data_IF_978988886232
#
_entry.id   IF_978988886232
#
_cell.length_a   1.000
_cell.length_b   1.000
_cell.length_c   1.000
_cell.angle_alpha   90.00
_cell.angle_beta   90.00
_cell.angle_gamma   90.00
#
_symmetry.space_group_name_H-M   'P 1'
#
loop_
_entity.id
_entity.type
_entity.pdbx_description
1 polymer ?
#
# COMPACT_ATOMS: atom_id res chain seq x y z
N UNK A 1 -15.11 -17.55 16.50
CA UNK A 1 -13.65 -16.88 16.13
C UNK A 1 -12.88 -16.28 17.24
N UNK A 2 -11.76 -16.88 17.13
CA UNK A 2 -10.60 -15.80 17.91
C UNK A 2 -9.89 -14.51 16.91
N UNK A 3 -9.80 -13.16 17.12
CA UNK A 3 -9.79 -12.23 16.57
C UNK A 3 -7.99 -11.81 16.35
N UNK A 4 -7.57 -12.25 17.34
CA UNK A 4 -6.04 -12.68 17.30
C UNK A 4 -5.38 -13.44 15.97
N UNK A 5 -5.72 -14.37 15.93
CA UNK A 5 -5.17 -15.13 14.08
C UNK A 5 -5.35 -14.10 13.37
N UNK A 6 -6.29 -13.88 12.92
CA UNK A 6 -6.33 -12.75 11.61
C UNK A 6 -5.69 -11.63 11.80
N UNK A 7 -5.68 -11.40 12.74
CA UNK A 7 -4.91 -9.62 13.04
C UNK A 7 -3.19 -10.14 13.15
N UNK A 8 -2.84 -11.44 13.76
CA UNK A 8 -1.39 -11.27 13.17
C UNK A 8 -1.31 -12.23 12.28
N UNK A 9 -1.92 -12.29 11.16
CA UNK A 9 -1.57 -12.92 10.04
C UNK A 9 -1.02 -11.31 9.13
N UNK A 10 -2.69 -10.54 9.30
CA UNK A 10 -2.18 -9.29 8.48
C UNK A 10 -1.04 -8.74 8.90
N UNK A 11 -0.15 -8.24 10.32
CA UNK A 11 0.37 -7.86 10.89
C UNK A 11 1.96 -8.13 10.29
N UNK A 12 1.70 -10.04 10.11
CA UNK A 12 3.31 -10.73 9.73
C UNK A 12 3.17 -9.76 8.19
N UNK A 13 2.12 -10.31 7.35
CA UNK A 13 1.96 -9.81 5.85
C UNK A 13 2.71 -8.48 5.65
N UNK A 14 1.95 -7.98 6.66
CA UNK A 14 2.81 -5.99 6.49
C UNK A 14 4.18 -6.04 6.69
N UNK A 15 4.56 -6.48 7.62
CA UNK A 15 5.93 -6.34 8.12
C UNK A 15 6.63 -6.99 7.66
N UNK A 16 6.72 -8.25 7.20
CA UNK A 16 7.50 -9.60 5.93
C UNK A 16 7.25 -8.93 4.72
N UNK A 17 6.60 -8.35 4.19
CA UNK A 17 5.93 -8.16 2.84
C UNK A 17 6.93 -6.51 2.54
N UNK A 18 6.78 -5.77 3.10
CA UNK A 18 7.58 -4.50 3.68
C UNK A 18 9.47 -4.83 3.72
N UNK A 19 9.47 -5.64 4.59
CA UNK A 19 10.72 -6.10 4.72
C UNK A 19 11.23 -6.91 2.99
N UNK A 20 10.59 -7.59 2.68
CA UNK A 20 10.71 -8.37 1.59
C UNK A 20 11.35 -7.16 0.07
N UNK A 21 10.70 -6.58 0.41
CA UNK A 21 10.70 -5.51 -0.77
C UNK A 21 11.08 -4.71 -1.03
N UNK A 22 11.75 -4.18 0.34
CA UNK A 22 13.13 -3.28 1.25
C UNK A 22 14.69 -4.07 0.50
N UNK A 23 14.55 -5.22 0.89
CA UNK A 23 15.40 -6.03 0.55
C UNK A 23 15.53 -6.08 -0.54
N UNK A 24 14.66 -6.65 -1.37
CA UNK A 24 14.98 -6.97 -3.41
C UNK A 24 15.10 -5.81 -3.69
N UNK A 25 14.87 -4.48 -3.34
CA UNK A 25 15.25 -3.40 -4.34
C UNK A 25 16.20 -3.14 -4.51
N UNK A 26 17.19 -3.50 -2.91
CA UNK A 26 18.38 -3.03 -2.57
C UNK A 26 19.74 -4.03 -3.32
N UNK A 27 19.06 -4.97 -3.95
CA UNK A 27 19.68 -6.04 -5.06
C UNK A 27 20.49 -5.30 -6.14
N UNK A 28 21.59 -6.28 -6.46
CA UNK A 28 21.89 -5.58 -7.87
C UNK A 28 21.06 -5.07 -8.84
N UNK A 29 21.25 -4.61 -9.61
CA UNK A 29 19.97 -3.98 -10.98
C UNK A 29 19.80 -5.37 -11.89
N UNK A 30 20.94 -6.13 -12.25
CA UNK A 30 20.92 -7.78 -13.04
C UNK A 30 19.64 -8.27 -12.17
N UNK A 31 19.69 -8.37 -10.83
CA UNK A 31 18.43 -9.29 -10.55
C UNK A 31 17.28 -8.73 -10.68
N UNK A 32 16.66 -7.28 -11.14
CA UNK A 32 15.35 -7.19 -11.03
C UNK A 32 14.42 -7.69 -11.89
N UNK A 33 14.89 -7.89 -12.85
CA UNK A 33 14.82 -8.56 -14.62
C UNK A 33 14.18 -10.01 -13.73
N UNK A 34 15.17 -11.07 -13.59
CA UNK A 34 14.60 -12.15 -12.74
C UNK A 34 13.38 -12.16 -11.36
N UNK A 35 13.37 -10.91 -11.00
CA UNK A 35 13.26 -10.42 -9.54
C UNK A 35 11.26 -10.36 -10.07
N UNK A 36 11.00 -9.56 -10.85
CA UNK A 36 9.81 -9.04 -11.94
C UNK A 36 9.19 -9.90 -12.30
N UNK A 37 10.17 -11.22 -13.04
CA UNK A 37 9.81 -12.45 -13.88
C UNK A 37 8.65 -13.04 -12.94
N UNK A 38 9.59 -12.96 -11.66
CA UNK A 38 8.85 -14.01 -10.71
C UNK A 38 7.90 -13.51 -9.83
N UNK A 39 7.67 -12.29 -9.85
CA UNK A 39 6.66 -11.19 -9.35
C UNK A 39 5.63 -11.62 -10.20
N UNK A 40 6.19 -11.68 -11.45
CA UNK A 40 4.90 -11.47 -12.89
C UNK A 40 3.98 -12.54 -12.72
N UNK A 41 4.66 -14.06 -12.66
CA UNK A 41 4.14 -15.11 -12.23
C UNK A 41 3.27 -15.38 -11.38
N UNK A 42 3.94 -14.95 -10.12
CA UNK A 42 2.74 -14.51 -8.83
C UNK A 42 1.51 -13.97 -8.86
N UNK A 43 1.76 -12.80 -9.76
CA UNK A 43 0.75 -11.51 -9.67
C UNK A 43 -0.13 -12.56 -10.80
N UNK A 44 0.33 -13.31 -11.75
CA UNK A 44 -0.88 -14.64 -12.42
C UNK A 44 -1.56 -15.43 -11.76
N UNK A 45 -0.81 -16.08 -10.75
CA UNK A 45 -1.70 -16.67 -9.80
C UNK A 45 -2.23 -16.68 -8.79
N UNK A 46 -2.14 -14.97 -8.29
CA UNK A 46 -2.90 -14.29 -7.45
C UNK A 46 -3.97 -13.90 -8.10
N UNK A 47 -4.29 -13.41 -9.45
CA UNK A 47 -5.29 -13.12 -10.44
C UNK A 47 -6.40 -14.44 -9.90
N UNK A 48 -5.79 -15.63 -10.05
CA UNK A 48 -6.35 -17.04 -10.01
C UNK A 48 -7.05 -17.51 -8.66
N UNK A 49 -6.12 -16.94 -7.54
CA UNK A 49 -6.11 -17.64 -6.26
C UNK A 49 -7.50 -16.64 -5.98
N UNK A 50 -7.44 -15.23 -6.11
CA UNK A 50 -8.40 -14.27 -5.59
C UNK A 50 -9.80 -14.44 -6.61
N UNK A 51 -9.74 -14.55 -7.64
CA UNK A 51 -11.16 -15.53 -7.74
C UNK A 51 -11.62 -16.64 -7.53
N UNK A 52 -10.96 -17.67 -7.35
CA UNK A 52 -11.46 -18.58 -5.82
C UNK A 52 -11.95 -17.98 -4.94
N UNK A 53 -11.19 -17.29 -3.72
CA UNK A 53 -11.35 -16.46 -2.78
C UNK A 53 -12.63 -15.76 -3.40
N UNK A 54 -12.99 -14.79 -4.07
CA UNK A 54 -14.56 -14.30 -4.16
C UNK A 54 -15.06 -14.98 -4.18
N UNK A 55 -15.50 -16.89 -4.91
CA UNK A 55 -16.28 -17.23 -4.80
C UNK A 55 -16.54 -17.92 -3.17
N UNK A 56 -15.78 -18.12 -2.29
CA UNK A 56 -15.71 -18.75 -1.43
C UNK A 56 -15.86 -17.83 -0.18
N UNK A 57 -17.02 -18.07 0.44
CA UNK A 57 -17.79 -17.30 1.54
C UNK A 57 -16.65 -17.75 2.90
N UNK A 58 -16.20 -18.46 3.11
CA UNK A 58 -15.56 -18.91 4.06
C UNK A 58 -13.96 -18.50 4.81
N UNK A 59 -14.03 -18.84 6.13
CA UNK A 59 -12.30 -18.18 6.84
C UNK A 59 -11.35 -18.38 5.84
N UNK A 60 -11.13 -19.53 5.34
CA UNK A 60 -10.37 -20.11 4.36
C UNK A 60 -9.99 -18.79 2.94
N UNK A 61 -10.95 -18.68 2.29
CA UNK A 61 -11.27 -18.17 1.74
C UNK A 61 -10.77 -16.59 1.94
N UNK A 62 -10.86 -15.91 2.97
CA UNK A 62 -10.77 -15.08 3.42
C UNK A 62 -9.01 -14.62 3.71
N UNK A 63 -8.65 -15.41 4.19
CA UNK A 63 -6.93 -15.91 3.81
C UNK A 63 -6.65 -15.54 2.79
N UNK A 64 -7.23 -16.51 1.75
CA UNK A 64 -6.36 -16.55 0.44
C UNK A 64 -6.53 -15.24 -0.67
N UNK A 65 -8.20 -14.66 -0.20
CA UNK A 65 -8.28 -13.15 -0.90
C UNK A 65 -7.09 -12.22 -0.74
N UNK A 66 -6.96 -12.24 1.04
CA UNK A 66 -5.98 -11.29 1.40
C UNK A 66 -4.55 -11.13 1.13
N UNK A 67 -3.91 -12.59 1.18
CA UNK A 67 -2.69 -12.64 0.82
C UNK A 67 -2.29 -13.04 -0.45
N UNK A 68 -3.50 -13.06 -1.35
CA UNK A 68 -3.00 -12.58 -2.83
C UNK A 68 -2.89 -11.95 -3.48
N UNK A 69 -4.07 -10.62 -2.79
CA UNK A 69 -3.57 -9.31 -2.49
C UNK A 69 -2.15 -8.52 -2.40
N UNK A 70 -1.84 -9.43 -0.97
CA UNK A 70 -0.65 -8.75 -0.36
C UNK A 70 0.49 -9.25 -1.36
N UNK A 71 0.50 -10.38 -2.58
CA UNK A 71 1.72 -10.59 -3.34
C UNK A 71 1.03 -9.52 -4.54
N UNK A 72 -0.26 -9.77 -4.68
CA UNK A 72 -0.27 -8.58 -5.86
C UNK A 72 0.65 -7.01 -6.08
N UNK A 73 0.29 -6.76 -4.36
CA UNK A 73 0.20 -5.54 -3.65
C UNK A 73 2.12 -5.48 -4.22
N UNK A 74 2.88 -6.73 -4.17
CA UNK A 74 4.19 -6.72 -3.87
C UNK A 74 4.87 -6.37 -5.08
N UNK A 75 3.91 -7.08 -6.35
CA UNK A 75 4.81 -6.81 -7.68
C UNK A 75 4.23 -4.73 -8.17
N UNK A 76 3.29 -4.69 -7.57
CA UNK A 76 3.53 -2.80 -7.94
C UNK A 76 4.23 -2.53 -6.97
N UNK A 77 4.59 -2.37 -5.67
CA UNK A 77 5.63 -1.57 -4.97
C UNK A 77 6.96 -2.31 -5.99
N UNK A 78 7.68 -3.56 -6.20
CA UNK A 78 8.50 -3.83 -7.01
C UNK A 78 8.64 -2.84 -8.42
N UNK A 79 7.78 -2.96 -8.95
CA UNK A 79 7.40 -2.43 -10.37
C UNK A 79 7.79 -1.02 -10.40
N UNK A 80 7.35 0.02 -9.29
CA UNK A 80 7.49 1.54 -8.78
C UNK A 80 8.60 1.58 -8.27
N UNK A 81 8.85 0.60 -7.49
CA UNK A 81 10.84 0.84 -6.85
C UNK A 81 11.82 0.60 -7.79
N UNK A 82 11.65 0.02 -8.77
CA UNK A 82 12.47 -0.35 -9.71
C UNK A 82 12.47 0.50 -10.85
N UNK A 83 11.21 1.62 -11.06
CA UNK A 83 11.54 2.14 -12.02
C UNK A 83 10.82 2.12 -12.99
N UNK A 84 10.51 0.74 -13.22
CA UNK A 84 9.58 0.09 -14.25
C UNK A 84 8.43 0.55 -14.55
N UNK A 85 7.38 0.88 -13.69
CA UNK A 85 6.50 1.65 -13.73
C UNK A 85 6.23 2.95 -12.77
N UNK A 86 7.11 3.51 -12.73
CA UNK A 86 7.23 5.34 -12.14
C UNK A 86 5.74 6.11 -13.22
N UNK A 87 6.56 7.22 -13.51
CA UNK A 87 6.02 8.02 -14.17
C UNK A 87 6.67 8.42 -15.83
N UNK A 88 6.01 9.00 -16.27
CA UNK A 88 6.53 9.68 -17.52
C UNK A 88 7.55 10.62 -17.34
N UNK A 89 8.24 11.70 -16.16
CA UNK A 89 8.76 12.04 -16.02
C UNK A 89 9.68 11.29 -14.96
N UNK A 90 11.01 10.88 -14.95
CA UNK A 90 11.97 10.21 -14.42
C UNK A 90 13.49 11.08 -14.47
N UNK A 91 12.70 12.56 -13.86
CA UNK A 91 13.73 13.60 -13.58
C UNK A 91 13.03 14.53 -12.40
N UNK A 92 14.21 14.90 -11.33
CA UNK A 92 14.37 15.71 -10.18
C UNK A 92 13.30 16.97 -10.45
N UNK A 93 11.91 17.81 -10.10
CA UNK A 93 11.43 18.81 -9.73
C UNK A 93 12.47 19.94 -10.95
N UNK A 94 11.78 20.55 -11.06
CA UNK A 94 12.75 21.76 -11.61
C UNK A 94 12.73 23.08 -10.73
N UNK A 95 13.73 23.40 -10.52
CA UNK A 95 13.77 24.64 -10.12
C UNK A 95 13.20 26.07 -9.57
N UNK A 96 12.39 25.79 -8.04
CA UNK A 96 11.95 26.62 -7.71
C UNK A 96 10.59 26.98 -8.30
N UNK A 97 10.09 25.42 -8.38
CA UNK A 97 8.39 25.04 -8.71
C UNK A 97 7.68 25.21 -7.77
N UNK A 98 6.36 26.12 -7.73
CA UNK A 98 5.65 26.02 -6.76
C UNK A 98 4.40 25.86 -6.93
N UNK A 99 2.99 25.39 -6.58
CA UNK A 99 1.64 25.66 -6.58
C UNK A 99 1.27 24.48 -7.72
N UNK A 100 0.67 25.11 -8.74
CA UNK A 100 0.22 24.15 -9.89
C UNK A 100 0.82 23.13 -10.77
N UNK A 101 2.56 24.03 -11.20
CA UNK A 101 3.32 23.47 -11.79
C UNK A 101 3.75 22.35 -11.14
N UNK A 102 3.92 22.87 -9.59
CA UNK A 102 4.89 21.60 -8.85
C UNK A 102 4.40 20.05 -8.92
N UNK A 103 2.36 20.41 -9.08
CA UNK A 103 1.67 19.36 -8.74
C UNK A 103 1.37 18.40 -9.50
N UNK A 104 1.30 19.26 -10.99
CA UNK A 104 1.32 18.46 -12.30
C UNK A 104 2.50 17.99 -12.42
N UNK A 105 4.26 18.22 -11.99
CA UNK A 105 5.54 17.91 -12.46
C UNK A 105 5.11 16.05 -11.34
N UNK A 106 4.63 16.58 -9.79
CA UNK A 106 4.70 15.25 -9.17
C UNK A 106 4.17 14.23 -9.64
N UNK A 107 2.31 14.75 -10.49
CA UNK A 107 1.36 13.71 -10.99
C UNK A 107 2.46 12.72 -11.92
N UNK A 108 3.18 13.65 -12.61
CA UNK A 108 3.61 13.17 -14.15
C UNK A 108 4.78 12.09 -13.25
N UNK A 109 5.22 12.04 -12.22
CA UNK A 109 6.69 11.28 -11.81
C UNK A 109 6.06 9.86 -11.15
N UNK A 110 4.57 9.97 -11.19
CA UNK A 110 4.14 8.77 -10.33
C UNK A 110 2.95 8.23 -11.42
N UNK A 111 2.69 8.68 -12.62
CA UNK A 111 0.94 8.36 -12.84
C UNK A 111 1.14 6.90 -13.21
N UNK A 112 1.79 6.65 -14.06
CA UNK A 112 1.89 4.74 -14.78
C UNK A 112 1.44 4.14 -13.64
N UNK A 113 2.05 4.17 -12.46
CA UNK A 113 1.81 3.57 -11.00
C UNK A 113 0.37 3.67 -10.77
N UNK A 114 -0.44 4.81 -10.30
CA UNK A 114 -1.46 5.06 -10.17
C UNK A 114 -2.55 4.03 -11.15
N UNK A 115 -1.98 4.83 -12.67
CA UNK A 115 -3.16 4.13 -13.59
C UNK A 115 -3.11 2.46 -13.18
N UNK A 116 -1.93 1.76 -12.94
CA UNK A 116 -1.86 0.39 -13.06
C UNK A 116 -2.72 0.22 -11.78
N UNK A 117 -2.37 0.53 -10.94
CA UNK A 117 -3.43 0.16 -9.55
C UNK A 117 -5.22 0.71 -9.85
N UNK A 118 -5.07 1.50 -10.43
CA UNK A 118 -7.12 1.63 -11.02
C UNK A 118 -7.17 0.91 -11.83
N UNK A 119 -6.40 0.28 -12.75
CA UNK A 119 -6.37 -0.52 -13.41
C UNK A 119 -6.88 -2.07 -12.92
N UNK A 120 -5.84 -2.37 -12.00
CA UNK A 120 -5.72 -3.42 -11.43
C UNK A 120 -7.15 -3.64 -10.35
N UNK A 121 -7.66 -2.60 -9.62
CA UNK A 121 -8.71 -2.24 -8.55
C UNK A 121 -10.14 -2.42 -9.96
N UNK A 122 -9.77 -1.80 -11.24
CA UNK A 122 -11.23 -2.23 -11.96
C UNK A 122 -11.61 -3.44 -12.61
N UNK A 123 -10.23 -4.12 -12.13
CA UNK A 123 -10.08 -5.71 -13.08
C UNK A 123 -10.86 -6.58 -12.16
N UNK A 124 -10.04 -6.22 -10.69
CA UNK A 124 -10.90 -6.83 -9.78
C UNK A 124 -12.53 -6.39 -9.24
N UNK A 125 -12.95 -5.73 -9.35
CA UNK A 125 -14.06 -4.95 -9.59
C UNK A 125 -14.79 -6.08 -10.42
N UNK A 126 -14.77 -5.68 -11.75
CA UNK A 126 -15.02 -6.89 -12.74
C UNK A 126 -15.46 -7.97 -12.44
N UNK A 127 -14.10 -8.70 -11.77
CA UNK A 127 -13.61 -10.17 -11.79
C UNK A 127 -15.07 -10.17 -10.72
N UNK A 128 -15.67 -9.55 -9.84
CA UNK A 128 -16.14 -9.65 -8.44
C UNK A 128 -17.73 -10.65 -8.48
N UNK A 129 -17.99 -11.43 -8.22
CA UNK A 129 -19.75 -12.24 -8.05
C UNK A 129 -20.10 -11.33 -7.19
N UNK A 130 -21.62 -10.89 -7.83
CA UNK A 130 -22.60 -10.14 -6.81
C UNK A 130 -22.61 -10.75 -5.77
N UNK A 131 -22.48 -12.10 -4.96
CA UNK A 131 -23.11 -12.37 -4.17
C UNK A 131 -21.72 -13.56 -3.20
N UNK A 132 -20.66 -12.33 -3.35
CA UNK A 132 -19.21 -13.34 -2.93
C UNK A 132 -18.17 -12.68 -2.14
N UNK A 133 -17.17 -13.11 -1.47
CA UNK A 133 -16.14 -12.49 -0.62
C UNK A 133 -16.05 -11.20 -1.56
N UNK A 134 -15.47 -9.96 -0.93
CA UNK A 134 -15.36 -8.72 -0.90
C UNK A 134 -14.18 -8.46 -0.41
N UNK A 135 -13.71 -9.87 0.02
CA UNK A 135 -12.39 -9.32 1.05
C UNK A 135 -10.80 -8.45 -0.23
N UNK A 136 -10.85 -9.65 -1.43
CA UNK A 136 -9.89 -9.27 -2.44
C UNK A 136 -10.18 -8.06 -2.95
N UNK A 137 -11.37 -7.27 -3.03
CA UNK A 137 -11.17 -6.04 -3.38
C UNK A 137 -10.99 -5.05 -2.35
N UNK A 138 -11.80 -5.18 -1.39
CA UNK A 138 -11.44 -3.77 -0.26
C UNK A 138 -10.32 -4.05 0.33
N UNK A 139 -9.52 -5.56 0.39
CA UNK A 139 -8.00 -5.26 0.38
C UNK A 139 -7.68 -4.47 -0.21
N UNK A 140 -7.42 -4.43 -1.46
CA UNK A 140 -6.37 -4.32 -2.59
C UNK A 140 -7.05 -2.41 -2.66
N UNK A 141 -8.14 -2.36 -2.47
CA UNK A 141 -8.60 -0.45 -2.05
C UNK A 141 -7.74 0.03 -0.86
N UNK A 142 -7.95 -0.48 -0.09
CA UNK A 142 -7.66 -0.25 1.23
C UNK A 142 -6.19 -0.02 1.37
N UNK A 143 -5.07 -0.90 0.31
CA UNK A 143 -3.81 -0.04 0.16
C UNK A 143 -3.82 0.64 -0.69
N UNK A 144 -4.44 1.08 -1.86
CA UNK A 144 -4.30 1.74 -2.75
C UNK A 144 -4.76 3.22 -2.11
N UNK A 145 -5.81 3.26 -1.28
CA UNK A 145 -6.32 4.39 -1.10
C UNK A 145 -5.58 5.28 -0.07
N UNK A 146 -4.85 4.28 0.86
CA UNK A 146 -3.82 4.54 1.82
C UNK A 146 -2.20 4.84 1.34
N UNK A 147 -2.11 4.24 0.28
CA UNK A 147 -1.06 4.74 -0.50
C UNK A 147 -1.33 5.59 -1.14
N UNK A 148 -2.07 6.18 -1.54
CA UNK A 148 -2.22 7.15 -2.68
C UNK A 148 -2.21 8.45 -1.26
N UNK A 149 -2.97 8.31 -0.03
CA UNK A 149 -3.41 9.30 0.97
C UNK A 149 -2.04 9.54 1.07
N UNK A 150 -1.19 9.07 1.85
CA UNK A 150 0.79 8.65 2.08
C UNK A 150 1.17 9.75 0.63
N UNK A 151 0.85 9.74 -0.41
CA UNK A 151 1.46 10.42 -1.49
C UNK A 151 1.41 11.50 -1.26
N UNK A 152 -0.03 11.80 -1.46
CA UNK A 152 -0.60 13.42 -1.23
C UNK A 152 -0.21 14.00 0.22
N UNK A 153 0.40 13.75 1.06
CA UNK A 153 1.00 14.13 2.41
C UNK A 153 2.34 13.90 2.49
N UNK A 154 2.91 13.59 1.95
CA UNK A 154 4.01 13.71 1.67
C UNK A 154 4.49 14.78 0.45
N UNK A 155 3.55 15.07 -0.30
CA UNK A 155 3.22 16.03 -1.20
C UNK A 155 3.02 17.33 -0.85
N UNK A 156 2.41 17.56 0.42
CA UNK A 156 1.45 18.34 1.24
C UNK A 156 2.89 19.05 1.92
N UNK A 157 3.36 18.14 2.64
CA UNK A 157 4.18 18.31 3.93
C UNK A 157 4.69 17.76 5.06
N UNK A 158 5.38 16.74 5.20
CA UNK A 158 5.27 16.02 6.34
C UNK A 158 7.00 16.11 7.08
N UNK A 159 6.73 15.58 8.63
CA UNK A 159 8.49 15.93 9.32
C UNK A 159 8.97 14.71 8.86
N UNK A 160 8.43 13.66 8.66
CA UNK A 160 9.46 12.16 8.04
C UNK A 160 8.73 11.82 6.90
N UNK A 161 9.68 12.29 5.52
CA UNK A 161 9.21 12.00 4.17
C UNK A 161 9.74 10.69 4.02
N UNK A 162 10.60 10.05 5.02
CA UNK A 162 11.38 8.67 4.26
C UNK A 162 12.38 8.44 3.20
N UNK A 163 13.16 9.67 2.51
CA UNK A 163 13.89 9.64 1.49
C UNK A 163 14.65 8.72 1.68
N UNK A 164 14.93 8.09 2.76
CA UNK A 164 15.88 7.40 3.10
C UNK A 164 15.86 5.82 2.76
N UNK A 165 14.62 5.75 2.35
CA UNK A 165 13.90 4.58 1.70
C UNK A 165 14.28 3.83 0.55
N UNK A 166 14.18 5.43 -0.26
CA UNK A 166 14.67 5.51 -2.01
C UNK A 166 15.35 4.99 -2.28
N UNK A 167 15.24 3.74 -3.40
CA UNK A 167 16.73 3.33 -3.70
C UNK A 167 17.43 4.35 -4.95
N UNK A 168 18.81 4.31 -4.63
CA UNK A 168 19.77 5.21 -5.75
C UNK A 168 19.39 5.95 -6.98
N UNK A 169 18.23 4.81 -7.50
CA UNK A 169 18.04 5.23 -9.04
C UNK A 169 16.72 6.30 -8.37
N UNK A 170 15.54 6.12 -7.68
CA UNK A 170 14.77 6.93 -7.61
C UNK A 170 14.82 7.80 -6.24
N UNK A 171 16.00 8.23 -6.02
CA UNK A 171 16.33 9.48 -5.40
C UNK A 171 16.21 10.89 -5.94
N UNK A 172 15.87 10.98 -7.10
CA UNK A 172 14.93 12.70 -7.66
C UNK A 172 13.83 11.74 -7.02
N UNK A 173 13.00 11.50 -6.55
CA UNK A 173 11.41 11.45 -5.99
C UNK A 173 11.78 12.08 -4.71
N UNK A 174 12.95 12.33 -3.81
CA UNK A 174 12.61 13.19 -3.13
C UNK A 174 12.97 14.60 -3.11
N UNK A 175 13.70 14.62 -4.32
CA UNK A 175 13.01 16.49 -4.40
C UNK A 175 11.45 16.90 -4.55
N UNK A 176 10.29 15.78 -4.88
CA UNK A 176 8.75 15.70 -4.86
C UNK A 176 8.32 16.22 -3.21
N UNK A 177 9.05 15.87 -2.03
CA UNK A 177 8.64 15.24 -1.11
C UNK A 177 8.78 17.02 -0.73
N UNK A 178 7.53 17.61 0.29
CA UNK A 178 8.10 18.06 1.21
C UNK A 178 8.27 18.11 2.82
N UNK A 179 9.64 18.63 3.17
CA UNK A 179 9.62 17.58 4.83
C UNK A 179 9.25 19.41 5.27
N UNK A 180 8.03 19.46 6.27
CA UNK A 180 7.64 20.47 7.18
C UNK A 180 6.46 20.05 8.16
N UNK A 181 5.59 20.79 8.15
CA UNK A 181 4.75 21.12 9.04
C UNK A 181 3.46 20.03 8.88
N UNK A 182 2.71 19.57 9.45
CA UNK A 182 1.49 18.97 8.89
C UNK A 182 0.26 19.62 8.23
N UNK A 183 0.12 19.18 7.11
CA UNK A 183 -0.80 19.69 6.59
C UNK A 183 -2.24 19.41 7.64
N UNK A 184 -2.70 20.54 6.85
CA UNK A 184 -4.82 19.91 6.74
C UNK A 184 -5.35 18.49 6.49
N UNK A 185 -4.67 18.41 5.58
CA UNK A 185 -5.15 17.39 4.56
C UNK A 185 -4.75 16.30 5.81
N UNK A 186 -3.25 16.05 5.91
CA UNK A 186 -2.99 15.10 7.02
C UNK A 186 -3.99 14.89 8.21
N UNK A 187 -4.24 15.77 8.93
CA UNK A 187 -5.22 15.63 10.15
C UNK A 187 -6.47 15.01 9.20
N UNK A 188 -7.37 15.81 8.39
CA UNK A 188 -8.44 15.21 7.97
C UNK A 188 -8.24 13.36 7.28
N UNK A 189 -7.29 13.22 6.42
CA UNK A 189 -7.02 12.02 6.23
C UNK A 189 -6.59 11.22 7.17
N UNK A 190 -6.04 10.88 8.24
CA UNK A 190 -5.99 10.20 9.47
C UNK A 190 -7.06 10.49 9.72
N UNK A 191 -7.98 11.98 10.12
CA UNK A 191 -9.11 11.09 10.87
C UNK A 191 -10.25 10.66 10.37
N UNK A 192 -10.72 10.98 9.22
CA UNK A 192 -11.19 9.83 8.29
C UNK A 192 -11.17 8.41 8.28
N UNK A 193 -9.80 8.26 8.16
CA UNK A 193 -9.36 6.87 8.12
C UNK A 193 -9.58 6.14 9.67
N UNK A 194 -9.56 7.02 10.74
CA UNK A 194 -9.64 6.71 12.24
C UNK A 194 -11.27 6.38 12.54
N UNK A 195 -12.14 7.23 11.61
CA UNK A 195 -14.03 7.24 11.97
C UNK A 195 -14.06 6.02 11.11
N UNK A 196 -13.48 5.65 10.57
CA UNK A 196 -13.74 4.45 8.96
C UNK A 196 -13.29 3.24 10.40
N UNK A 197 -11.94 3.05 10.47
CA UNK A 197 -12.09 2.50 11.81
C UNK A 197 -12.71 2.11 12.80
N UNK A 198 -12.91 3.11 13.48
CA UNK A 198 -14.25 3.02 14.27
C UNK A 198 -14.70 2.30 14.07
N UNK A 199 -15.75 3.27 13.13
CA UNK A 199 -16.69 2.12 12.46
C UNK A 199 -16.90 0.53 12.20
N UNK A 200 -16.03 0.45 11.88
CA UNK A 200 -15.87 -0.90 11.25
C UNK A 200 -15.75 -2.05 13.00
N UNK A 201 -14.78 -1.12 13.81
CA UNK A 201 -15.29 -2.16 15.30
C UNK A 201 -16.55 -1.99 16.35
N UNK A 202 -16.88 -0.58 16.40
CA UNK A 202 -18.40 -0.37 16.82
C UNK A 202 -19.44 -1.23 16.06
N UNK A 203 -19.93 -1.27 14.58
CA UNK A 203 -20.76 -2.34 13.88
C UNK A 203 -20.26 -3.74 14.49
N UNK A 204 -18.93 -4.40 14.72
CA UNK A 204 -18.70 -5.82 15.16
C UNK A 204 -18.69 -5.77 16.35
N UNK A 205 -18.89 -5.07 17.60
CA UNK A 205 -19.28 -4.84 18.90
C UNK A 205 -20.82 -5.14 19.03
N UNK A 206 -21.45 -4.17 18.54
CA UNK A 206 -22.96 -3.86 18.70
C UNK A 206 -23.64 -5.18 17.84
N UNK A 207 -22.95 -6.09 16.72
CA UNK A 207 -23.89 -6.85 16.15
C UNK A 207 -24.51 -6.96 15.26
N UNK A 208 -23.73 -5.55 14.12
CA UNK A 208 -24.97 -5.15 13.56
C UNK A 208 -24.00 -5.61 11.93
N UNK A 209 -22.99 -5.86 12.44
CA UNK A 209 -22.04 -7.31 11.09
C UNK A 209 -22.14 -8.72 11.73
N UNK A 210 -21.80 -9.24 11.01
CA UNK A 210 -21.21 -10.81 11.26
C UNK A 210 -19.67 -10.56 11.24
N UNK A 211 -18.97 -11.05 12.46
CA UNK A 211 -17.36 -10.68 12.78
C UNK A 211 -16.84 -11.75 11.85
N UNK A 212 -16.49 -11.17 10.85
CA UNK A 212 -16.02 -12.34 9.83
C UNK A 212 -14.16 -12.57 9.81
N UNK A 213 -13.39 -13.41 9.34
CA UNK A 213 -12.15 -13.33 8.91
C UNK A 213 -11.51 -12.05 8.53
N UNK A 214 -12.23 -11.77 7.26
CA UNK A 214 -12.61 -10.67 6.27
C UNK A 214 -12.11 -9.39 7.34
N UNK A 215 -13.14 -9.57 7.52
CA UNK A 215 -13.86 -7.86 8.72
C UNK A 215 -12.25 -7.47 9.64
N UNK A 216 -12.48 -8.84 10.24
CA UNK A 216 -10.82 -8.63 11.09
C UNK A 216 -9.82 -8.25 10.48
N UNK A 217 -9.59 -9.20 9.34
CA UNK A 217 -8.21 -8.51 8.63
C UNK A 217 -7.86 -7.10 7.66
N UNK A 218 -8.93 -6.56 7.51
CA UNK A 218 -9.39 -5.37 6.85
C UNK A 218 -9.33 -4.51 7.87
N UNK A 219 -9.84 -4.41 9.18
CA UNK A 219 -9.56 -3.22 10.35
C UNK A 219 -8.37 -3.64 10.99
N UNK A 220 -7.33 -4.52 10.91
CA UNK A 220 -6.05 -4.83 11.25
C UNK A 220 -5.51 -3.94 10.47
N UNK A 221 -5.77 -4.47 8.74
CA UNK A 221 -4.90 -3.48 7.76
C UNK A 221 -4.70 -2.00 7.72
N UNK A 222 -6.41 -1.69 8.16
CA UNK A 222 -6.38 -0.13 7.56
C UNK A 222 -5.41 0.58 9.18
N UNK A 223 -5.86 -0.50 10.39
CA UNK A 223 -5.46 -0.29 11.49
C UNK A 223 -3.87 0.67 11.45
N UNK A 224 -3.04 -0.80 10.35
CA UNK A 224 -1.78 -0.36 9.96
C UNK A 224 -1.17 0.51 9.06
N UNK A 225 -2.43 0.47 7.98
CA UNK A 225 -2.27 1.50 7.27
C UNK A 225 -2.07 3.05 8.62
N UNK A 226 -2.95 3.28 9.14
CA UNK A 226 -3.33 4.69 10.03
C UNK A 226 -2.03 4.55 11.00
N UNK A 227 -1.32 3.52 11.56
CA UNK A 227 -0.12 3.78 11.94
C UNK A 227 0.90 4.53 11.13
N UNK A 228 1.20 3.51 10.09
CA UNK A 228 2.21 4.66 9.27
C UNK A 228 1.89 5.82 8.88
N UNK A 229 0.95 6.50 8.76
CA UNK A 229 0.56 7.35 8.61
C UNK A 229 0.68 8.09 10.00
N UNK A 230 0.53 7.35 10.78
CA UNK A 230 0.71 8.89 12.08
C UNK A 230 2.30 8.61 12.32
N UNK A 231 3.26 7.53 11.86
CA UNK A 231 4.65 7.72 11.79
C UNK A 231 5.40 8.89 10.83
N UNK A 232 4.73 9.06 9.49
CA UNK A 232 4.93 10.07 9.32
C UNK A 232 5.02 11.72 9.50
N UNK A 233 3.96 11.59 10.95
CA UNK A 233 3.88 12.53 12.29
C UNK A 233 5.14 12.93 12.55
N UNK A 234 5.73 11.98 13.22
CA UNK A 234 7.31 11.77 14.01
C UNK A 234 8.37 11.49 13.73
N UNK A 235 9.49 12.60 13.65
CA UNK A 235 10.50 12.48 13.14
C UNK A 235 11.34 10.80 13.59
N UNK A 236 11.09 9.77 13.54
CA UNK A 236 11.52 8.53 14.01
C UNK A 236 12.20 7.51 12.96
N UNK A 237 13.45 7.16 12.98
CA UNK A 237 14.17 6.75 12.06
C UNK A 237 13.68 5.17 11.75
N UNK A 238 12.44 5.14 11.26
CA UNK A 238 11.60 3.69 10.84
C UNK A 238 13.11 2.59 10.74
N UNK A 239 13.93 3.47 9.59
CA UNK A 239 15.00 2.10 9.44
C UNK A 239 15.17 1.41 10.52
N UNK A 240 15.24 2.01 11.87
CA UNK A 240 15.26 0.22 12.91
C UNK A 240 14.50 -0.50 12.69
N UNK A 241 13.16 -0.77 12.53
CA UNK A 241 12.64 -1.64 12.16
C UNK A 241 12.32 -2.71 10.97
N UNK A 242 13.00 -2.28 10.25
CA UNK A 242 13.63 -2.88 9.31
C UNK A 242 15.34 -3.23 8.73
N UNK A 243 15.60 -2.91 9.85
CA UNK A 243 17.05 -3.08 9.65
C UNK A 243 17.59 -3.96 9.07
N UNK A 244 17.33 -5.67 9.59
CA UNK A 244 18.04 -6.78 8.49
C UNK A 244 17.61 -6.67 7.27
N UNK A 245 16.49 -5.88 6.51
CA UNK A 245 16.38 -6.24 5.42
C UNK A 245 16.54 -5.09 4.74
N UNK A 246 17.89 -3.87 5.59
CA UNK A 246 18.71 -2.74 4.89
C UNK A 246 20.10 -3.65 5.41
N UNK A 247 20.94 -3.96 4.02
CA UNK A 247 22.01 -4.30 4.27
C UNK A 247 22.92 -3.47 3.10
#
# INVERSE_FOLDING_TARGET
MTVIAPALFALLCWWFGTGAILWLVRRPPVTFAWSMAGLTVLLGASFWTARISMRDPSEQGAYLAFASVIVMWAWHEMAFLTGWLAGPRRRALDAGVRGWPRFVQSTQAVLWHELALAAHLGLLWWMQPAHGSHVALCTFAVLWFMRFSAKLNLFLGVPETGEQYLPARLRYLASYFRRGPLSLFFFLSVGVSIAIWVGLVWRAQHGETVVSTGWVLLAALLGLAIVEHLIMAFPTPMQKLWSWAMP
#
